data_IF_119532331651
#
_entry.id   IF_119532331651
#
_cell.length_a   1.000
_cell.length_b   1.000
_cell.length_c   1.000
_cell.angle_alpha   90.00
_cell.angle_beta   90.00
_cell.angle_gamma   90.00
#
_symmetry.space_group_name_H-M   'P 1'
#
loop_
_entity.id
_entity.type
_entity.pdbx_description
1 polymer ?
#
# COMPACT_ATOMS: atom_id res chain seq x y z
N UNK A 1 -13.79 17.37 23.90
CA UNK A 1 -14.20 18.18 23.14
C UNK A 1 -13.88 17.60 21.30
N UNK A 2 -14.69 17.53 21.01
CA UNK A 2 -14.42 17.20 19.43
C UNK A 2 -13.24 17.82 18.77
N UNK A 3 -12.89 16.52 18.08
CA UNK A 3 -11.53 17.09 17.28
C UNK A 3 -12.04 18.05 16.06
N UNK A 4 -11.70 18.87 16.16
CA UNK A 4 -11.49 19.26 14.84
C UNK A 4 -11.34 18.68 13.55
N UNK A 5 -12.44 18.47 12.54
CA UNK A 5 -12.02 18.12 11.07
C UNK A 5 -10.21 18.61 10.60
N UNK A 6 -9.69 17.61 9.88
CA UNK A 6 -8.67 18.17 9.25
C UNK A 6 -8.47 19.44 8.56
N UNK A 7 -8.18 20.84 8.41
CA UNK A 7 -8.23 21.32 7.84
C UNK A 7 -7.84 20.72 6.48
N UNK A 8 -8.68 21.52 5.42
CA UNK A 8 -8.28 21.05 3.96
C UNK A 8 -6.91 21.37 3.67
N UNK A 9 -6.22 20.72 2.86
CA UNK A 9 -4.70 20.72 2.53
C UNK A 9 -5.32 22.01 1.13
N UNK A 10 -5.83 23.39 1.51
CA UNK A 10 -5.32 24.02 0.26
C UNK A 10 -4.54 23.83 -0.58
N UNK A 11 -3.93 23.29 -1.11
CA UNK A 11 -3.22 23.12 -2.28
C UNK A 11 -3.08 24.99 -2.90
N UNK A 12 -2.40 25.68 -2.44
CA UNK A 12 -2.41 27.01 -2.99
C UNK A 12 -1.87 26.83 -4.29
N UNK A 13 -2.84 26.71 -5.44
CA UNK A 13 -3.07 27.30 -6.71
C UNK A 13 -4.61 26.94 -7.04
N UNK A 14 -5.20 28.48 -7.51
CA UNK A 14 -6.55 28.55 -8.04
C UNK A 14 -5.77 27.97 -10.10
N UNK A 15 -6.08 26.61 -10.53
CA UNK A 15 -6.01 26.56 -11.46
C UNK A 15 -7.14 25.51 -11.77
N UNK A 16 -7.88 26.11 -13.10
CA UNK A 16 -8.89 25.57 -13.18
C UNK A 16 -9.49 24.09 -12.96
N UNK A 17 -11.07 24.34 -12.33
CA UNK A 17 -12.00 23.23 -12.55
C UNK A 17 -11.99 21.95 -11.63
N UNK A 18 -11.10 21.75 -11.31
CA UNK A 18 -10.82 20.56 -9.72
C UNK A 18 -11.24 20.66 -8.77
N UNK A 19 -12.08 19.32 -8.55
CA UNK A 19 -12.71 19.25 -7.43
C UNK A 19 -12.31 19.18 -5.84
N UNK A 20 -12.43 19.74 -4.85
CA UNK A 20 -11.97 18.97 -3.75
C UNK A 20 -11.81 17.97 -3.63
N UNK A 21 -12.15 16.86 -4.01
CA UNK A 21 -11.99 15.39 -3.67
C UNK A 21 -11.48 15.00 -4.30
N UNK A 22 -10.81 15.44 -5.82
CA UNK A 22 -9.48 15.10 -6.68
C UNK A 22 -8.59 15.74 -6.24
N UNK A 23 -8.44 16.80 -5.65
CA UNK A 23 -7.50 17.47 -4.79
C UNK A 23 -7.17 16.38 -3.75
N UNK A 24 -7.83 16.30 -2.69
CA UNK A 24 -7.80 15.74 -1.77
C UNK A 24 -7.48 14.00 -1.89
N UNK A 25 -7.96 13.52 -3.28
CA UNK A 25 -7.09 12.18 -3.94
C UNK A 25 -5.49 12.24 -4.02
N UNK A 26 -5.37 13.53 -4.80
CA UNK A 26 -3.92 13.80 -5.16
C UNK A 26 -2.52 14.23 -4.23
N UNK A 27 -3.61 14.53 -2.89
CA UNK A 27 -2.54 14.95 -1.94
C UNK A 27 -2.58 13.56 -0.94
N UNK A 28 -2.83 12.64 -1.49
CA UNK A 28 -2.59 11.24 -0.51
C UNK A 28 -2.12 10.20 -1.74
N UNK A 29 -1.89 10.44 -3.05
CA UNK A 29 -1.25 10.00 -4.13
C UNK A 29 0.59 9.88 -3.80
N UNK A 30 1.25 11.44 -3.36
CA UNK A 30 2.20 11.85 -3.95
C UNK A 30 2.51 12.64 -2.21
N UNK A 31 3.89 12.94 -2.49
CA UNK A 31 3.97 14.09 -0.88
C UNK A 31 4.06 15.46 -1.92
N UNK A 32 4.59 15.67 -2.78
CA UNK A 32 4.68 17.12 -3.27
C UNK A 32 5.15 18.38 -2.28
N UNK A 33 6.01 17.86 -1.57
CA UNK A 33 6.84 18.51 -0.30
C UNK A 33 8.15 18.19 -0.25
N UNK A 34 9.17 19.23 -0.03
CA UNK A 34 10.50 18.66 0.23
C UNK A 34 11.51 18.76 1.28
N UNK A 35 10.83 19.34 2.51
CA UNK A 35 11.41 18.64 3.60
C UNK A 35 10.08 18.96 4.78
N UNK A 36 10.47 17.96 5.79
CA UNK A 36 9.72 17.57 6.98
C UNK A 36 10.25 17.68 8.71
N UNK A 37 10.06 17.47 9.48
CA UNK A 37 10.35 17.00 10.68
C UNK A 37 8.99 16.00 11.34
N UNK A 38 9.56 14.93 11.90
CA UNK A 38 9.27 13.79 12.68
C UNK A 38 10.25 13.46 13.87
N UNK A 39 10.13 12.78 14.61
CA UNK A 39 10.29 12.47 15.90
C UNK A 39 10.85 10.65 15.49
N UNK A 40 11.55 10.11 16.28
CA UNK A 40 11.78 8.88 15.95
C UNK A 40 11.29 7.65 16.65
N UNK A 41 10.38 8.00 17.56
CA UNK A 41 9.75 7.39 18.14
C UNK A 41 8.84 6.36 16.87
N UNK A 42 8.43 5.21 16.97
CA UNK A 42 7.43 4.76 16.27
C UNK A 42 6.41 4.47 17.18
N UNK A 43 5.00 4.81 16.43
CA UNK A 43 3.82 4.49 16.11
C UNK A 43 3.34 3.17 15.71
N UNK A 44 4.01 2.71 15.25
CA UNK A 44 3.75 1.43 14.15
C UNK A 44 4.99 0.67 14.30
N UNK A 45 5.06 -0.75 13.63
CA UNK A 45 5.96 -1.96 12.83
C UNK A 45 5.23 -2.71 11.74
N UNK A 46 6.03 -2.34 10.55
CA UNK A 46 6.15 -3.45 9.96
C UNK A 46 6.79 -4.65 10.08
N UNK A 47 7.25 -5.23 9.20
CA UNK A 47 7.66 -6.57 9.21
C UNK A 47 9.90 -6.11 9.26
N UNK A 48 9.43 -5.12 8.71
CA UNK A 48 11.21 -4.41 8.33
C UNK A 48 11.26 -3.65 9.07
N UNK A 49 10.43 -2.45 9.14
CA UNK A 49 10.25 -1.17 9.00
C UNK A 49 9.64 -0.50 10.19
N UNK A 50 10.15 0.39 11.05
CA UNK A 50 9.45 1.08 12.04
C UNK A 50 8.66 2.29 11.15
N UNK A 51 7.86 2.86 11.58
CA UNK A 51 6.59 3.89 11.52
C UNK A 51 6.40 5.25 12.10
N UNK A 52 7.16 6.12 11.97
CA UNK A 52 7.03 7.22 12.61
C UNK A 52 5.73 8.36 12.22
N UNK A 53 5.23 9.21 12.89
CA UNK A 53 4.40 10.49 12.31
C UNK A 53 5.41 11.56 12.43
N UNK A 54 5.01 12.59 11.50
CA UNK A 54 5.83 14.00 11.23
C UNK A 54 5.13 14.62 10.47
N UNK A 55 5.82 15.98 10.47
CA UNK A 55 4.49 17.12 9.22
C UNK A 55 5.97 17.37 8.56
N UNK A 56 4.91 17.81 7.39
CA UNK A 56 5.50 18.67 6.57
C UNK A 56 5.76 20.27 6.89
N UNK A 57 7.23 20.30 6.40
CA UNK A 57 7.54 21.66 6.72
C UNK A 57 8.16 22.61 5.56
N UNK A 58 8.16 22.24 4.42
CA UNK A 58 8.24 22.79 3.43
C UNK A 58 8.11 21.96 1.76
N UNK A 59 7.10 23.13 1.15
CA UNK A 59 6.31 22.68 -0.08
C UNK A 59 4.80 22.90 -0.03
N UNK A 60 3.85 22.37 -1.32
CA UNK A 60 2.51 22.82 -1.18
C UNK A 60 1.78 22.27 0.71
N UNK A 61 2.35 21.37 0.84
CA UNK A 61 1.61 20.71 2.25
C UNK A 61 2.27 21.04 3.31
N UNK A 62 3.29 21.92 3.40
CA UNK A 62 3.70 22.65 4.57
C UNK A 62 2.29 22.81 5.76
N UNK A 63 2.80 22.10 6.90
CA UNK A 63 1.64 22.00 7.68
C UNK A 63 0.80 20.39 7.83
N UNK A 64 0.69 19.87 6.74
CA UNK A 64 0.17 18.46 7.17
C UNK A 64 0.75 17.38 7.57
N UNK A 65 -0.10 16.56 8.32
CA UNK A 65 1.00 15.00 9.02
C UNK A 65 1.65 13.94 7.19
N UNK A 66 2.60 13.92 7.79
CA UNK A 66 3.04 12.24 6.66
C UNK A 66 3.36 11.35 7.81
N UNK A 67 3.67 10.19 6.96
CA UNK A 67 4.36 9.40 7.94
C UNK A 67 6.02 9.13 7.27
N UNK A 68 6.76 8.52 8.11
CA UNK A 68 7.85 8.67 7.52
C UNK A 68 8.45 6.93 8.08
N UNK A 69 8.97 6.23 7.31
CA UNK A 69 8.92 5.14 7.29
C UNK A 69 10.84 4.60 7.46
N UNK A 70 11.18 3.88 8.05
CA UNK A 70 13.04 3.45 8.04
C UNK A 70 13.12 2.02 8.30
N UNK A 71 14.02 1.41 7.64
CA UNK A 71 14.80 0.40 8.13
C UNK A 71 15.09 -0.39 9.89
N UNK A 72 14.40 -0.64 10.08
CA UNK A 72 15.06 -1.29 12.13
C UNK A 72 16.41 -1.90 11.75
N UNK A 73 16.96 -1.36 12.79
CA UNK A 73 18.40 -1.48 12.47
C UNK A 73 19.37 -2.97 12.21
N UNK A 74 20.17 -3.44 11.50
CA UNK A 74 20.62 -4.64 11.25
C UNK A 74 19.89 -5.65 10.10
N UNK A 75 19.10 -5.00 9.59
CA UNK A 75 18.99 -5.26 7.97
C UNK A 75 19.97 -4.93 7.03
N UNK A 76 20.53 -5.62 6.37
CA UNK A 76 21.55 -6.02 5.36
C UNK A 76 20.89 -5.09 3.78
N UNK A 77 19.97 -5.01 3.49
CA UNK A 77 18.97 -5.22 2.54
C UNK A 77 18.56 -3.92 1.91
N UNK A 78 18.98 -2.75 2.46
CA UNK A 78 18.60 -1.16 2.00
C UNK A 78 18.38 -1.30 0.55
N UNK A 79 19.81 -1.54 -0.39
CA UNK A 79 19.72 -1.41 -1.55
C UNK A 79 19.11 -2.11 -2.53
N UNK A 80 19.05 -3.48 -1.90
CA UNK A 80 18.57 -4.12 -3.19
C UNK A 80 16.71 -4.06 -2.72
N UNK A 81 16.23 -3.80 -1.74
CA UNK A 81 14.93 -3.81 -1.05
C UNK A 81 14.49 -2.45 -1.80
N UNK A 82 15.39 -1.47 -2.50
CA UNK A 82 14.71 -0.53 -3.09
C UNK A 82 14.54 -0.79 -4.58
N UNK A 83 15.39 -1.66 -5.34
CA UNK A 83 15.49 -2.18 -6.63
C UNK A 83 13.92 -3.45 -6.50
N UNK A 84 13.63 -3.57 -5.28
CA UNK A 84 12.50 -4.47 -4.75
C UNK A 84 11.37 -4.07 -5.06
N UNK A 85 11.50 -3.02 -4.13
CA UNK A 85 10.38 -2.07 -4.09
C UNK A 85 10.00 -0.99 -5.09
N UNK A 86 10.85 -0.47 -6.11
CA UNK A 86 10.79 0.18 -7.65
C UNK A 86 9.87 -1.42 -8.41
N UNK A 87 10.40 -2.39 -8.35
CA UNK A 87 9.56 -3.20 -9.44
C UNK A 87 8.27 -3.45 -8.60
N UNK A 88 8.16 -3.71 -7.39
CA UNK A 88 7.03 -3.93 -6.68
C UNK A 88 5.78 -2.67 -6.88
N UNK A 89 6.33 -1.64 -6.83
CA UNK A 89 5.08 -0.36 -7.27
C UNK A 89 4.95 -0.64 -8.74
N UNK A 90 5.39 -0.77 -9.57
CA UNK A 90 5.57 -0.86 -11.10
C UNK A 90 4.50 -2.64 -11.11
N UNK A 91 4.78 -3.22 -10.77
CA UNK A 91 4.20 -4.56 -10.73
C UNK A 91 2.51 -4.21 -10.31
N UNK A 92 2.72 -3.34 -9.44
CA UNK A 92 1.30 -3.63 -8.73
C UNK A 92 0.21 -2.31 -9.86
N UNK A 93 0.69 -1.42 -9.82
CA UNK A 93 0.44 -0.20 -10.34
C UNK A 93 -0.51 -0.61 -12.10
N UNK A 94 0.75 -1.60 -12.89
CA UNK A 94 0.04 -2.40 -14.07
C UNK A 94 -1.47 -3.02 -13.56
N UNK A 95 -1.20 -3.73 -12.66
CA UNK A 95 -2.63 -4.62 -12.03
C UNK A 95 -3.46 -4.01 -11.76
N UNK A 96 -3.15 -2.95 -10.56
CA UNK A 96 -4.50 -1.90 -10.25
C UNK A 96 -5.24 -0.84 -11.43
N UNK A 97 -4.20 -0.38 -12.73
CA UNK A 97 -4.65 0.21 -13.46
C UNK A 97 -5.51 -1.41 -14.59
N UNK A 98 -5.11 -2.04 -14.61
CA UNK A 98 -5.83 -3.08 -15.52
C UNK A 98 -7.20 -3.49 -14.52
N UNK A 99 -7.03 -3.75 -13.71
CA UNK A 99 -8.35 -4.15 -12.52
C UNK A 99 -9.38 -2.52 -12.48
N UNK A 100 -9.30 -2.08 -12.83
CA UNK A 100 -10.02 -0.50 -12.28
C UNK A 100 -10.37 -0.43 -13.89
N UNK A 101 -9.99 -0.85 -15.04
CA UNK A 101 -10.19 -0.87 -16.13
C UNK A 101 -11.45 -1.69 -16.61
N UNK A 102 -11.53 -2.91 -15.90
CA UNK A 102 -13.07 -3.49 -16.02
C UNK A 102 -13.98 -3.37 -15.58
N UNK A 103 -14.32 -1.58 -14.91
CA UNK A 103 -15.20 -0.95 -14.18
C UNK A 103 -16.38 -2.40 -13.41
N UNK A 104 -16.00 -3.06 -12.35
CA UNK A 104 -16.86 -3.56 -11.32
C UNK A 104 -17.35 -3.25 -10.38
N UNK A 105 -16.56 -2.09 -9.98
CA UNK A 105 -17.06 -1.00 -9.40
C UNK A 105 -16.94 0.35 -9.68
N UNK A 106 -17.56 1.13 -8.62
CA UNK A 106 -17.30 3.01 -9.32
C UNK A 106 -16.40 3.65 -8.38
N UNK A 107 -16.09 2.53 -7.57
CA UNK A 107 -14.96 3.37 -6.56
C UNK A 107 -13.60 2.83 -7.28
N UNK A 108 -12.46 3.30 -7.68
CA UNK A 108 -11.18 2.92 -8.13
C UNK A 108 -10.02 2.88 -7.15
N UNK A 109 -9.42 2.00 -7.58
CA UNK A 109 -8.36 1.98 -6.19
C UNK A 109 -7.35 2.30 -7.05
N UNK A 110 -6.48 3.43 -6.36
CA UNK A 110 -4.97 3.85 -6.24
C UNK A 110 -3.53 3.89 -5.60
N UNK A 111 -2.37 3.56 -5.78
CA UNK A 111 -1.36 2.89 -5.67
C UNK A 111 -0.81 4.87 -4.97
N UNK A 112 -0.07 4.84 -3.56
CA UNK A 112 0.45 5.68 -3.40
C UNK A 112 2.36 5.35 -3.42
N UNK A 113 2.58 6.74 -4.22
CA UNK A 113 3.92 6.86 -4.61
C UNK A 113 4.82 7.15 -3.25
N UNK A 114 5.50 6.82 -2.49
CA UNK A 114 6.01 7.25 -1.31
C UNK A 114 7.40 7.20 -2.09
N UNK A 115 8.17 8.44 -1.38
CA UNK A 115 9.09 8.78 -1.97
C UNK A 115 10.88 8.78 -0.81
N UNK A 116 11.76 8.64 -1.47
CA UNK A 116 12.77 8.45 -0.96
C UNK A 116 13.58 9.53 -0.20
N UNK A 117 13.78 10.19 1.00
CA UNK A 117 14.68 11.16 1.42
C UNK A 117 15.67 10.95 2.33
N UNK A 118 16.27 12.10 2.73
CA UNK A 118 17.47 11.77 3.59
C UNK A 118 17.09 12.33 5.26
N UNK A 119 17.40 11.63 6.01
CA UNK A 119 17.53 11.83 7.35
C UNK A 119 18.68 13.21 7.55
N UNK A 120 18.66 13.98 8.30
CA UNK A 120 19.72 15.21 8.13
C UNK A 120 20.67 14.56 9.47
N UNK A 121 19.95 14.16 10.18
CA UNK A 121 20.91 13.30 11.33
C UNK A 121 22.10 12.23 11.25
N UNK A 122 21.37 11.12 10.51
CA UNK A 122 22.07 9.81 10.57
C UNK A 122 22.29 10.01 8.69
N UNK A 123 21.81 10.37 7.91
CA UNK A 123 22.69 10.06 6.75
C UNK A 123 21.13 9.28 6.15
N UNK A 124 20.50 8.53 6.83
CA UNK A 124 19.55 7.38 6.27
C UNK A 124 18.29 7.59 5.68
N UNK A 125 18.59 6.70 4.75
CA UNK A 125 17.34 6.91 3.34
C UNK A 125 15.89 6.51 4.67
N UNK A 126 14.88 7.66 4.13
CA UNK A 126 13.66 7.32 4.66
C UNK A 126 12.39 7.18 3.45
N UNK A 127 11.62 6.50 3.94
CA UNK A 127 10.03 6.21 2.71
C UNK A 127 9.43 7.00 3.49
N UNK A 128 8.81 8.75 2.64
CA UNK A 128 8.25 9.89 3.39
C UNK A 128 6.70 9.18 2.09
N UNK A 129 5.54 9.43 3.02
CA UNK A 129 4.10 8.99 2.48
C UNK A 129 3.28 10.20 3.14
N UNK A 130 2.12 10.51 2.38
CA UNK A 130 1.28 11.27 3.46
C UNK A 130 0.54 10.28 3.98
N UNK A 131 0.30 10.95 5.03
CA UNK A 131 -0.68 10.43 6.29
C UNK A 131 -2.05 10.38 6.19
N UNK A 132 -2.57 8.99 6.20
CA UNK A 132 -4.07 8.46 6.03
C UNK A 132 -4.23 8.23 7.43
N UNK A 133 -5.15 9.53 7.81
CA UNK A 133 -5.81 9.24 8.77
C UNK A 133 -6.94 7.91 8.99
N UNK A 134 -7.80 7.21 8.33
CA UNK A 134 -8.37 6.36 8.04
C UNK A 134 -7.65 5.08 7.23
N UNK A 135 -6.53 4.37 7.68
CA UNK A 135 -5.53 3.78 7.34
C UNK A 135 -6.46 2.69 7.83
N UNK A 136 -6.63 1.52 7.48
CA UNK A 136 -6.67 0.05 7.38
C UNK A 136 -6.19 -0.99 6.80
N UNK A 137 -5.82 -2.53 6.81
CA UNK A 137 -5.41 -3.52 5.98
C UNK A 137 -6.80 -4.57 5.81
N UNK A 138 -6.66 -4.39 4.72
CA UNK A 138 -7.65 -4.99 3.63
C UNK A 138 -7.64 -6.99 3.51
N UNK A 139 -6.03 -7.19 3.47
CA UNK A 139 -6.00 -8.44 3.56
C UNK A 139 -4.31 -8.63 3.96
N UNK A 140 -3.39 -9.45 4.19
CA UNK A 140 -2.14 -10.00 4.30
C UNK A 140 -0.97 -10.91 3.26
N UNK A 141 -0.20 -10.54 3.47
CA UNK A 141 0.57 -11.38 2.17
C UNK A 141 0.34 -13.13 3.13
N UNK A 142 0.13 -13.23 4.35
CA UNK A 142 -0.25 -14.70 5.00
C UNK A 142 -2.19 -15.10 4.56
N UNK A 143 -2.39 -14.20 3.79
CA UNK A 143 -4.09 -14.82 3.47
C UNK A 143 -4.73 -14.35 4.06
N UNK A 144 -4.57 -13.45 5.10
CA UNK A 144 -5.97 -12.81 5.95
C UNK A 144 -6.51 -12.00 5.48
N UNK A 145 -7.83 -12.07 5.88
CA UNK A 145 -8.54 -10.97 4.56
C UNK A 145 -9.60 -9.84 6.03
N UNK A 146 -10.11 -8.79 5.73
CA UNK A 146 -11.08 -8.17 6.37
C UNK A 146 -12.38 -8.52 5.31
N UNK A 147 -12.57 -9.28 5.00
CA UNK A 147 -13.93 -8.81 4.09
C UNK A 147 -13.98 -8.35 3.33
N UNK A 148 -13.17 -7.18 2.53
CA UNK A 148 -13.92 -6.42 1.70
C UNK A 148 -13.64 -6.66 0.22
N UNK A 149 -14.58 -6.58 -0.54
CA UNK A 149 -14.96 -7.63 -1.61
C UNK A 149 -14.22 -7.09 -3.00
N UNK A 150 -13.76 -5.49 -2.88
CA UNK A 150 -13.05 -5.23 -4.16
C UNK A 150 -11.66 -5.37 -4.04
N UNK A 151 -11.10 -5.16 -2.55
CA UNK A 151 -9.78 -5.52 -2.10
C UNK A 151 -9.78 -7.20 -2.72
N UNK A 152 -10.44 -7.90 -1.88
CA UNK A 152 -10.05 -9.42 -1.73
C UNK A 152 -10.45 -9.84 -3.68
N UNK A 153 -10.89 -9.02 -4.44
CA UNK A 153 -11.11 -9.77 -5.83
C UNK A 153 -9.72 -8.89 -6.40
N UNK A 154 -9.09 -7.90 -6.51
CA UNK A 154 -8.10 -7.18 -7.01
C UNK A 154 -6.96 -8.08 -7.02
N UNK A 155 -6.27 -8.63 -5.47
CA UNK A 155 -5.75 -9.53 -5.01
C UNK A 155 -6.38 -11.20 -6.18
N UNK A 156 -7.45 -11.33 -6.19
CA UNK A 156 -7.66 -12.77 -7.23
C UNK A 156 -7.39 -12.15 -8.44
N UNK A 157 -7.68 -10.67 -8.91
CA UNK A 157 -7.31 -10.69 -10.49
C UNK A 157 -6.14 -10.41 -10.49
N UNK A 158 -4.83 -10.24 -9.88
CA UNK A 158 -3.74 -10.15 -10.02
C UNK A 158 -3.31 -11.52 -10.53
N UNK A 159 -3.64 -12.73 -9.75
CA UNK A 159 -3.05 -13.58 -10.11
C UNK A 159 -3.66 -13.89 -11.80
N UNK A 160 -4.64 -14.00 -11.66
CA UNK A 160 -5.53 -14.22 -13.48
C UNK A 160 -4.85 -12.88 -14.41
N UNK A 161 -4.71 -11.78 -14.06
CA UNK A 161 -4.07 -11.07 -15.17
C UNK A 161 -2.30 -11.37 -15.52
N UNK A 162 -1.80 -11.84 -14.34
CA UNK A 162 -0.28 -12.44 -14.84
C UNK A 162 0.05 -13.68 -15.51
N UNK A 163 -1.21 -14.20 -15.66
CA UNK A 163 -1.09 -15.67 -16.42
C UNK A 163 -0.88 -16.79 -15.42
N UNK A 164 -1.42 -16.92 -14.11
CA UNK A 164 -1.32 -17.79 -13.13
C UNK A 164 -0.03 -17.25 -12.30
N UNK A 165 0.98 -16.13 -12.06
CA UNK A 165 2.49 -15.98 -12.04
C UNK A 165 2.35 -15.18 -10.52
N UNK A 166 1.52 -14.19 -10.55
CA UNK A 166 2.03 -13.51 -9.54
C UNK A 166 0.43 -13.16 -8.47
N UNK A 167 0.71 -12.99 -7.67
CA UNK A 167 -0.35 -12.51 -6.20
C UNK A 167 -0.17 -11.21 -5.78
N UNK A 168 -0.73 -9.92 -5.94
CA UNK A 168 -0.42 -8.81 -5.52
C UNK A 168 -1.68 -8.85 -3.69
N UNK A 169 -1.00 -8.69 -2.89
CA UNK A 169 -1.24 -8.84 -1.50
C UNK A 169 -1.03 -8.08 -0.59
N UNK A 170 -0.95 -7.99 0.81
CA UNK A 170 -1.25 -6.76 1.84
C UNK A 170 -1.79 -5.73 1.61
N UNK A 171 -2.64 -5.63 1.07
CA UNK A 171 -3.36 -4.48 0.29
C UNK A 171 -3.77 -3.74 1.78
N UNK A 172 -2.79 -2.46 1.79
CA UNK A 172 -3.52 -1.94 3.10
C UNK A 172 -3.25 0.16 2.80
N UNK A 173 -3.98 0.64 3.68
CA UNK A 173 -3.77 2.59 2.95
C UNK A 173 -5.90 2.53 3.59
N UNK A 174 -6.12 3.80 3.25
CA UNK A 174 -7.70 4.21 3.08
C UNK A 174 -8.45 3.65 2.09
N UNK A 175 -9.64 3.54 2.57
CA UNK A 175 -10.55 3.54 1.75
C UNK A 175 -11.77 4.60 2.21
N UNK A 176 -12.25 5.35 1.39
CA UNK A 176 -13.07 6.66 0.74
C UNK A 176 -14.28 6.65 0.35
N UNK A 177 -15.58 7.32 0.37
CA UNK A 177 -16.95 7.14 -0.29
C UNK A 177 -16.29 6.33 -1.97
N UNK A 178 -15.46 7.06 -2.40
CA UNK A 178 -15.54 7.26 -4.10
C UNK A 178 -14.14 6.30 -4.61
N UNK A 179 -12.82 6.48 -3.69
CA UNK A 179 -12.08 5.71 -4.14
C UNK A 179 -11.34 4.90 -2.61
N UNK A 180 -10.47 3.77 -2.90
CA UNK A 180 -9.48 3.42 -2.44
C UNK A 180 -8.65 3.92 -3.30
N UNK A 181 -7.13 4.63 -1.72
CA UNK A 181 -6.11 4.75 -1.60
C UNK A 181 -5.01 3.69 -0.96
N UNK A 182 -4.04 2.96 -1.71
CA UNK A 182 -3.54 2.05 -0.87
C UNK A 182 -1.80 2.08 -0.74
N UNK A 183 -0.79 1.64 -0.10
CA UNK A 183 0.38 1.97 0.36
C UNK A 183 1.19 0.53 -0.02
N UNK A 184 2.57 0.28 0.14
CA UNK A 184 2.97 -0.50 0.42
C UNK A 184 2.42 -2.31 0.05
N UNK A 185 2.27 -2.51 -1.41
CA UNK A 185 1.53 -3.74 -1.11
C UNK A 185 2.67 -4.71 -1.52
N UNK A 186 2.10 -5.83 -1.47
CA UNK A 186 2.88 -7.06 -1.57
C UNK A 186 3.05 -7.95 -2.36
N UNK A 187 3.95 -7.88 -3.62
CA UNK A 187 3.80 -8.92 -4.97
C UNK A 187 4.26 -10.12 -4.37
N UNK A 188 3.80 -11.40 -4.83
CA UNK A 188 4.31 -12.95 -4.23
C UNK A 188 4.53 -13.25 -5.66
N UNK A 189 5.76 -13.93 -6.24
CA UNK A 189 6.23 -14.90 -7.25
C UNK A 189 6.73 -16.07 -6.67
N UNK A 190 6.43 -17.42 -7.59
CA UNK A 190 6.81 -18.70 -7.14
C UNK A 190 8.57 -18.63 -6.98
N UNK A 191 9.62 -17.49 -7.60
CA UNK A 191 10.77 -17.79 -7.22
C UNK A 191 10.94 -16.36 -6.21
N UNK A 192 10.29 -15.85 -5.54
CA UNK A 192 10.36 -14.80 -4.63
C UNK A 192 11.37 -13.46 -5.09
N UNK A 193 10.80 -13.10 -6.25
CA UNK A 193 11.45 -11.96 -6.40
C UNK A 193 11.57 -10.86 -6.26
N UNK A 194 10.42 -10.46 -5.74
CA UNK A 194 9.94 -9.54 -4.76
C UNK A 194 9.92 -8.72 -3.42
N UNK A 195 11.32 -9.46 -3.00
CA UNK A 195 12.13 -9.32 -1.51
C UNK A 195 11.37 -10.08 -0.45
N UNK A 196 11.73 -10.05 0.88
CA UNK A 196 11.15 -10.64 2.09
C UNK A 196 9.89 -11.17 2.39
N UNK A 197 8.78 -10.13 1.61
CA UNK A 197 7.63 -10.55 1.71
C UNK A 197 7.41 -11.32 1.25
N UNK A 198 8.00 -11.55 0.12
CA UNK A 198 7.24 -12.51 -0.79
C UNK A 198 7.30 -14.13 -0.29
N UNK A 199 6.75 -14.42 0.11
CA UNK A 199 6.35 -15.99 0.67
C UNK A 199 6.15 -17.20 -0.13
N UNK A 200 6.55 -16.41 -2.00
CA UNK A 200 6.97 -17.79 -2.75
C UNK A 200 4.92 -18.19 -2.81
N UNK A 201 5.72 -19.26 -3.98
CA UNK A 201 4.37 -20.17 -4.09
C UNK A 201 3.52 -20.93 -2.68
N UNK A 202 4.42 -20.86 -1.69
CA UNK A 202 3.47 -21.10 -0.68
C UNK A 202 2.33 -19.97 0.09
N UNK A 203 2.87 -18.89 -0.08
CA UNK A 203 1.85 -17.88 -0.35
C UNK A 203 0.88 -17.56 -1.10
N UNK A 204 1.21 -17.95 -2.24
CA UNK A 204 -0.13 -17.93 -3.38
C UNK A 204 -0.88 -18.94 -2.95
N UNK A 205 -0.41 -20.46 -2.74
CA UNK A 205 -1.26 -21.36 -2.43
C UNK A 205 -2.27 -21.33 -1.29
N UNK A 206 -1.55 -20.46 -0.10
CA UNK A 206 -2.32 -19.84 1.30
C UNK A 206 -3.38 -19.01 1.08
N UNK A 207 -3.08 -18.20 0.18
CA UNK A 207 -3.92 -17.23 -0.46
C UNK A 207 -5.69 -17.45 -0.86
N UNK A 208 -5.12 -18.17 -1.80
CA UNK A 208 -5.90 -19.28 -2.56
C UNK A 208 -7.05 -20.28 -1.71
N UNK A 209 -6.27 -20.60 -0.85
CA UNK A 209 -7.09 -21.60 -0.11
C UNK A 209 -7.94 -21.20 0.96
N UNK A 210 -7.62 -20.12 1.66
CA UNK A 210 -8.24 -18.84 2.16
C UNK A 210 -9.41 -17.90 1.52
N UNK A 211 -8.78 -17.61 0.38
CA UNK A 211 -9.70 -17.15 -0.46
C UNK A 211 -11.37 -17.52 -0.93
N UNK A 212 -12.09 -16.71 -0.77
CA UNK A 212 -13.77 -17.35 -0.91
C UNK A 212 -13.63 -15.55 -2.43
N UNK A 213 -14.26 -16.18 -3.40
CA UNK A 213 -14.45 -15.38 -4.71
C UNK A 213 -16.07 -14.33 -4.37
N UNK A 214 -15.45 -13.15 -4.32
CA UNK A 214 -16.64 -11.83 -3.77
C UNK A 214 -17.80 -12.22 -5.27
N UNK A 215 -18.77 -11.34 -5.41
CA UNK A 215 -19.53 -10.92 -6.54
C UNK A 215 -19.04 -10.34 -7.30
N UNK A 216 -17.52 -9.78 -7.03
CA UNK A 216 -16.50 -8.94 -8.22
C UNK A 216 -15.69 -9.74 -8.82
N UNK A 217 -15.84 -11.01 -8.16
CA UNK A 217 -14.16 -12.08 -8.97
C UNK A 217 -15.45 -12.75 -10.09
N UNK A 218 -14.83 -12.67 -11.11
CA UNK A 218 -14.86 -12.87 -12.39
C UNK A 218 -15.27 -14.50 -12.45
N UNK A 219 -16.14 -15.73 -12.94
CA UNK A 219 -15.74 -17.28 -13.00
C UNK A 219 -14.72 -17.93 -13.88
N UNK A 220 -14.28 -16.70 -15.00
CA UNK A 220 -13.20 -17.12 -15.76
C UNK A 220 -12.06 -16.65 -15.63
N UNK A 221 -11.72 -16.14 -14.09
CA UNK A 221 -10.62 -15.78 -13.81
C UNK A 221 -9.97 -17.01 -13.33
N UNK A 222 -8.52 -17.08 -13.29
CA UNK A 222 -7.62 -18.14 -13.10
C UNK A 222 -7.71 -17.91 -11.91
N UNK A 223 -7.50 -19.37 -11.44
CA UNK A 223 -7.78 -19.66 -9.92
C UNK A 223 -6.58 -20.87 -9.27
N UNK A 224 -6.06 -20.66 -7.98
CA UNK A 224 -4.79 -21.81 -7.47
C UNK A 224 -6.22 -22.49 -7.12
N UNK A 225 -5.66 -23.85 -7.28
CA UNK A 225 -6.81 -24.82 -5.95
C UNK A 225 -6.55 -24.54 -4.83
N UNK A 226 -5.47 -23.44 -3.85
CA UNK A 226 -5.16 -23.30 -2.70
C UNK A 226 -4.60 -24.65 -2.43
N UNK A 227 -3.62 -24.68 -1.07
CA UNK A 227 -3.21 -25.42 -0.53
C UNK A 227 -3.05 -24.96 1.16
N UNK A 228 -3.89 -25.40 2.33
CA UNK A 228 -3.21 -25.16 3.70
C UNK A 228 -1.55 -24.91 3.69
N UNK A 229 -0.92 -23.88 4.18
CA UNK A 229 0.44 -23.63 4.69
C UNK A 229 0.35 -23.42 5.79
N UNK A 230 -0.66 -22.58 6.25
CA UNK A 230 -0.27 -21.73 7.85
C UNK A 230 -1.38 -20.63 7.97
N UNK A 231 -1.89 -20.73 9.33
CA UNK A 231 -2.76 -19.84 9.59
C UNK A 231 -2.76 -18.18 9.36
N UNK A 232 -3.14 -17.54 8.52
CA UNK A 232 -2.93 -16.47 8.16
C UNK A 232 -3.16 -15.42 9.88
N UNK A 233 -2.24 -14.46 9.16
CA UNK A 233 -2.21 -13.34 10.26
C UNK A 233 -2.64 -11.71 9.53
N UNK A 234 -3.69 -11.17 10.52
CA UNK A 234 -3.66 -10.01 9.74
C UNK A 234 -2.60 -8.85 9.98
N UNK A 235 -1.63 -8.99 10.82
CA UNK A 235 -0.82 -8.51 10.97
C UNK A 235 0.15 -8.61 10.16
N UNK A 236 1.49 -7.93 9.76
CA UNK A 236 2.28 -7.98 8.58
C UNK A 236 3.46 -8.88 9.30
N UNK A 237 3.53 -9.10 10.75
CA UNK A 237 4.38 -10.35 11.00
C UNK A 237 3.51 -11.23 11.28
N UNK A 238 4.20 -12.09 11.13
CA UNK A 238 3.96 -13.83 11.91
C UNK A 238 5.13 -13.99 12.49
N UNK A 239 4.48 -13.64 14.01
CA UNK A 239 5.02 -14.12 15.64
C UNK A 239 5.49 -15.60 15.57
#
# INVERSE_FOLDING_TARGET
>A
MPLRSPRLCICHRRLGGTSIRELQKDCLLRNNASRGTYDRQPFAYGAFRSVAKGKYTKGPRAGDAMVVKWFTTGTVFEESYYDTDVLTVKTATGIINAFNALNLATQKVYLNQPEVWKDLNDDSKLLVEPYMADFRKFNSNTGGTSGDSLMTALSHYSYHHSGAKLLLCDLQGAARSDCYIITDPVVMSARREYGPTDLGQAGINNFFYHHRCSSLCQPHWQKNRGQYQYTPVMTTTLT
#
